data_IF_805516955567
#
_entry.id   IF_805516955567
#
_cell.length_a   1.000
_cell.length_b   1.000
_cell.length_c   1.000
_cell.angle_alpha   90.00
_cell.angle_beta   90.00
_cell.angle_gamma   90.00
#
_symmetry.space_group_name_H-M   'P 1'
#
loop_
_entity.id
_entity.type
_entity.pdbx_description
1 polymer ?
#
# COMPACT_ATOMS: atom_id res chain seq x y z
N UNK A 1 7.97 -17.27 -8.22
CA UNK A 1 7.46 -16.63 -9.65
C UNK A 1 6.23 -17.32 -10.26
N UNK A 2 5.93 -18.82 -10.15
CA UNK A 2 4.90 -19.54 -10.80
C UNK A 2 3.41 -18.90 -10.52
N UNK A 3 3.19 -18.23 -9.39
CA UNK A 3 1.78 -17.74 -9.20
C UNK A 3 1.74 -16.00 -9.84
N UNK A 4 2.82 -15.58 -10.08
CA UNK A 4 2.85 -14.33 -10.88
C UNK A 4 2.27 -14.97 -12.15
N UNK A 5 3.35 -16.06 -12.86
CA UNK A 5 2.79 -16.09 -14.30
C UNK A 5 1.30 -16.44 -14.39
N UNK A 6 0.73 -17.59 -13.68
CA UNK A 6 -0.43 -17.90 -13.55
C UNK A 6 -1.69 -16.70 -13.68
N UNK A 7 -1.09 -16.02 -12.73
CA UNK A 7 -2.24 -14.79 -12.24
C UNK A 7 -2.32 -14.15 -13.46
N UNK A 8 -1.01 -13.74 -14.25
CA UNK A 8 -1.05 -12.54 -14.92
C UNK A 8 -1.15 -12.81 -16.75
N UNK A 9 -1.73 -14.06 -16.99
CA UNK A 9 -1.08 -15.33 -18.14
C UNK A 9 0.59 -15.06 -18.57
N UNK A 10 1.61 -14.92 -18.05
CA UNK A 10 2.54 -14.79 -18.07
C UNK A 10 3.41 -16.29 -18.72
N UNK A 11 4.33 -16.20 -19.86
CA UNK A 11 4.83 -17.57 -20.43
C UNK A 11 6.15 -17.31 -20.06
N UNK A 12 6.73 -18.46 -19.61
CA UNK A 12 8.37 -18.31 -19.68
C UNK A 12 9.11 -18.69 -21.34
N UNK A 13 9.86 -17.82 -21.71
CA UNK A 13 10.54 -18.11 -23.33
C UNK A 13 12.30 -17.81 -22.74
N UNK A 14 12.58 -18.93 -23.71
CA UNK A 14 14.43 -18.63 -23.95
C UNK A 14 14.57 -18.00 -25.37
N UNK A 15 15.70 -17.43 -25.08
CA UNK A 15 16.21 -16.51 -25.66
C UNK A 15 17.36 -17.21 -26.92
N UNK A 16 17.91 -16.76 -28.01
CA UNK A 16 19.09 -17.41 -28.41
C UNK A 16 20.22 -17.85 -27.79
N UNK A 17 20.51 -17.18 -26.68
CA UNK A 17 21.53 -17.53 -25.36
C UNK A 17 21.06 -17.97 -24.34
N UNK A 18 20.14 -18.55 -24.75
CA UNK A 18 19.40 -20.08 -22.96
C UNK A 18 19.27 -19.10 -22.08
N UNK A 19 18.92 -17.56 -22.12
CA UNK A 19 18.17 -16.87 -20.54
C UNK A 19 17.23 -17.05 -21.19
N UNK A 20 16.43 -17.18 -19.69
CA UNK A 20 14.97 -17.79 -19.93
C UNK A 20 14.15 -15.94 -19.41
N UNK A 21 13.44 -15.35 -20.26
CA UNK A 21 12.38 -14.31 -20.09
C UNK A 21 11.13 -14.56 -19.78
N UNK A 22 10.51 -13.52 -19.18
CA UNK A 22 9.14 -13.96 -18.84
C UNK A 22 8.04 -12.93 -19.53
N UNK A 23 7.26 -12.85 -20.24
CA UNK A 23 6.31 -12.25 -21.54
C UNK A 23 4.71 -12.46 -20.38
N UNK A 24 4.12 -11.31 -20.64
CA UNK A 24 3.17 -10.93 -20.02
C UNK A 24 2.36 -10.44 -20.75
N UNK A 25 1.68 -11.26 -21.88
CA UNK A 25 1.12 -10.31 -22.79
C UNK A 25 -0.24 -9.65 -22.90
N UNK A 26 -1.02 -9.83 -21.59
CA UNK A 26 -1.89 -9.24 -20.96
C UNK A 26 -1.65 -7.58 -20.62
N UNK A 27 -0.15 -7.71 -19.87
CA UNK A 27 0.08 -6.15 -19.66
C UNK A 27 1.17 -5.50 -20.28
N UNK A 28 1.52 -5.94 -21.82
CA UNK A 28 1.75 -5.20 -23.18
C UNK A 28 0.98 -4.57 -23.80
N UNK A 29 -0.17 -4.31 -22.86
CA UNK A 29 -1.49 -3.50 -24.23
C UNK A 29 -1.63 -2.23 -23.36
N UNK A 30 -1.20 -1.00 -24.38
CA UNK A 30 -1.07 -0.26 -23.88
C UNK A 30 -2.02 1.19 -24.95
N UNK A 31 -2.92 1.72 -24.67
CA UNK A 31 -3.90 2.49 -25.61
C UNK A 31 -2.85 4.11 -26.05
N UNK A 32 -3.23 4.34 -27.33
CA UNK A 32 -2.46 5.25 -28.19
C UNK A 32 -2.95 6.51 -27.75
N UNK A 33 -2.70 7.59 -27.71
CA UNK A 33 -3.30 8.84 -27.33
C UNK A 33 -3.80 9.48 -28.79
N UNK A 34 -4.58 10.86 -28.23
CA UNK A 34 -5.00 11.24 -30.02
C UNK A 34 -3.87 11.29 -31.47
N UNK A 35 -3.30 11.61 -30.93
CA UNK A 35 -1.60 11.34 -31.87
C UNK A 35 -0.70 10.47 -32.12
N UNK A 36 -1.37 9.32 -31.84
CA UNK A 36 -1.01 8.24 -32.19
C UNK A 36 -0.02 7.41 -31.68
N UNK A 37 0.78 8.10 -31.05
CA UNK A 37 1.45 8.13 -29.64
C UNK A 37 1.40 7.08 -28.23
N UNK A 38 2.11 6.14 -28.41
CA UNK A 38 2.01 5.20 -26.97
C UNK A 38 1.49 6.03 -25.75
N UNK A 39 0.96 6.62 -25.08
CA UNK A 39 0.70 6.92 -23.68
C UNK A 39 1.44 6.38 -22.52
N UNK A 40 2.85 6.20 -22.71
CA UNK A 40 3.73 5.84 -22.10
C UNK A 40 4.48 6.97 -21.36
N UNK A 41 4.49 8.19 -20.76
CA UNK A 41 5.38 9.44 -20.64
C UNK A 41 6.35 8.38 -19.76
N UNK A 42 7.40 7.84 -20.50
CA UNK A 42 8.68 8.16 -20.06
C UNK A 42 9.60 8.82 -20.82
N UNK A 43 10.24 9.54 -20.02
CA UNK A 43 11.25 11.02 -20.67
C UNK A 43 11.92 9.85 -21.93
N UNK A 44 12.23 10.21 -23.12
CA UNK A 44 13.03 9.76 -23.88
C UNK A 44 14.38 9.74 -23.55
N UNK A 45 15.14 10.76 -23.23
CA UNK A 45 16.00 11.32 -22.89
C UNK A 45 16.60 10.03 -21.59
N UNK A 46 16.23 9.45 -20.50
CA UNK A 46 16.51 9.08 -19.57
C UNK A 46 16.40 7.63 -19.84
N UNK A 47 17.64 6.80 -19.93
CA UNK A 47 17.44 5.27 -19.43
C UNK A 47 16.84 4.78 -18.73
N UNK A 48 15.84 3.87 -19.34
CA UNK A 48 14.74 3.23 -17.80
C UNK A 48 15.26 3.19 -16.71
N UNK A 49 16.68 2.63 -16.37
CA UNK A 49 17.60 2.31 -16.15
C UNK A 49 17.91 3.02 -14.71
N UNK A 50 17.82 4.77 -15.20
CA UNK A 50 18.45 5.62 -14.68
C UNK A 50 17.56 6.03 -13.87
N UNK A 51 15.84 5.93 -14.57
CA UNK A 51 14.71 6.57 -14.00
C UNK A 51 13.96 5.27 -12.96
N UNK A 52 14.55 3.93 -12.85
CA UNK A 52 14.14 3.11 -11.62
C UNK A 52 14.87 4.47 -10.56
N UNK A 53 13.82 4.79 -9.91
CA UNK A 53 13.86 4.65 -8.69
C UNK A 53 12.98 3.49 -8.11
N UNK A 54 13.35 2.27 -7.48
CA UNK A 54 12.88 1.37 -7.66
C UNK A 54 11.59 1.75 -6.53
N UNK A 55 10.87 0.64 -6.43
CA UNK A 55 9.21 1.01 -5.95
C UNK A 55 9.98 0.18 -4.80
N UNK A 56 9.42 1.24 -3.77
CA UNK A 56 9.90 1.15 -2.47
C UNK A 56 7.80 1.11 -1.54
N UNK A 57 8.07 -0.12 -0.97
CA UNK A 57 6.78 -0.45 0.10
C UNK A 57 6.79 0.64 1.11
N UNK A 58 5.38 1.38 1.19
CA UNK A 58 5.62 2.31 2.32
C UNK A 58 5.51 1.67 3.76
N UNK A 59 5.90 1.90 4.93
CA UNK A 59 5.80 1.88 6.17
C UNK A 59 4.68 2.48 6.89
N UNK A 60 4.46 1.57 7.59
CA UNK A 60 2.68 2.05 7.96
C UNK A 60 3.35 3.39 9.22
N UNK A 61 2.39 3.95 9.31
CA UNK A 61 2.67 4.86 10.17
C UNK A 61 1.65 4.89 11.37
N UNK A 62 2.14 5.00 12.85
CA UNK A 62 1.44 4.77 13.86
C UNK A 62 0.71 5.46 13.76
N UNK A 63 0.24 6.80 13.60
CA UNK A 63 -0.92 7.69 13.44
C UNK A 63 -0.84 8.34 12.43
N UNK A 64 -1.99 8.89 11.75
CA UNK A 64 -2.15 9.87 10.80
C UNK A 64 -1.90 11.49 11.57
N UNK A 65 -2.17 11.50 13.13
CA UNK A 65 -2.67 12.46 13.92
C UNK A 65 -1.23 13.30 13.97
N UNK A 66 -1.31 14.38 13.78
CA UNK A 66 0.07 15.63 13.69
C UNK A 66 0.37 15.23 14.96
N UNK A 67 1.90 15.60 15.50
CA UNK A 67 2.14 15.32 16.64
C UNK A 67 1.64 15.64 18.01
N UNK A 68 1.15 17.30 17.62
CA UNK A 68 0.52 17.78 19.19
C UNK A 68 -0.40 17.04 19.71
N UNK A 69 -1.23 16.69 18.23
CA UNK A 69 -2.28 15.49 18.87
C UNK A 69 -2.24 14.57 19.34
N UNK A 70 -0.93 13.61 19.25
CA UNK A 70 -0.24 12.61 19.93
C UNK A 70 0.39 12.69 20.91
N UNK A 71 0.60 13.98 21.48
CA UNK A 71 1.71 14.47 22.44
C UNK A 71 0.44 14.85 23.45
N UNK A 72 -0.75 15.76 22.91
CA UNK A 72 -1.80 16.13 23.70
C UNK A 72 -2.38 14.84 24.36
N UNK A 73 -2.89 13.46 23.16
CA UNK A 73 -3.59 12.81 23.80
C UNK A 73 -2.54 12.28 24.90
N UNK A 74 -1.29 11.95 24.85
CA UNK A 74 -0.42 11.14 25.90
C UNK A 74 -0.31 11.69 27.19
N UNK A 75 -0.33 13.30 27.01
CA UNK A 75 -0.49 13.88 28.47
C UNK A 75 -2.03 13.81 28.75
N UNK A 76 -3.03 14.15 28.24
CA UNK A 76 -4.25 13.74 28.82
C UNK A 76 -4.57 12.21 29.20
N UNK A 77 -3.76 11.48 28.91
CA UNK A 77 -3.50 9.93 29.36
C UNK A 77 -2.92 10.15 30.77
N UNK A 78 -1.79 10.59 30.52
CA UNK A 78 -1.38 11.07 32.02
C UNK A 78 -1.83 11.24 33.39
N UNK A 79 -2.62 12.26 32.44
CA UNK A 79 -3.29 13.74 33.71
C UNK A 79 -4.70 12.53 33.99
N UNK A 80 -5.21 11.60 33.25
CA UNK A 80 -6.02 10.61 33.74
C UNK A 80 -5.53 9.24 34.83
N UNK A 81 -4.35 9.07 34.98
CA UNK A 81 -3.71 8.03 35.44
C UNK A 81 -3.61 8.72 36.59
N UNK A 82 -2.99 9.99 36.47
CA UNK A 82 -2.62 10.69 37.84
C UNK A 82 -4.22 11.22 38.63
N UNK A 83 -5.11 11.48 38.45
CA UNK A 83 -6.54 11.26 38.99
C UNK A 83 -7.22 9.97 39.21
N UNK A 84 -6.84 8.96 38.48
CA UNK A 84 -7.69 7.83 39.45
C UNK A 84 -6.55 7.54 40.57
N UNK A 85 -5.32 7.34 40.53
CA UNK A 85 -4.50 7.24 41.81
C UNK A 85 -4.83 8.42 43.05
N UNK A 86 -4.87 9.73 42.54
CA UNK A 86 -5.06 10.64 43.11
C UNK A 86 -6.54 10.40 44.01
N UNK A 87 -7.80 10.20 43.20
CA UNK A 87 -8.91 9.90 43.76
C UNK A 87 -8.78 8.83 44.67
N UNK A 88 -8.21 7.50 44.33
CA UNK A 88 -7.70 6.21 45.20
C UNK A 88 -7.35 6.87 46.36
N UNK A 89 -6.83 7.85 46.68
CA UNK A 89 -6.25 8.05 47.56
C UNK A 89 -6.84 8.95 48.44
N UNK A 90 -8.07 9.79 47.92
CA UNK A 90 -8.95 10.23 48.46
C UNK A 90 -10.03 9.72 49.23
N UNK A 91 -10.60 8.21 47.84
CA UNK A 91 -11.59 7.50 48.74
C UNK A 91 -11.16 6.97 49.98
N UNK A 92 -9.88 6.74 49.99
CA UNK A 92 -9.33 5.52 50.96
C UNK A 92 -9.07 6.82 52.80
N UNK A 93 -9.30 8.02 52.51
CA UNK A 93 -8.77 9.06 53.78
C UNK A 93 -10.56 8.67 54.42
N UNK A 94 -9.93 8.97 55.89
CA UNK A 94 -11.56 8.52 56.66
C UNK A 94 -12.11 9.68 57.11
N UNK A 95 -11.21 10.79 56.83
CA UNK A 95 -11.42 12.19 57.04
C UNK A 95 -13.14 12.26 55.38
N UNK A 96 -12.41 12.26 54.60
CA UNK A 96 -12.68 12.59 53.49
C UNK A 96 -14.37 11.48 53.56
N UNK A 97 -14.04 10.66 53.28
CA UNK A 97 -15.18 9.32 54.22
C UNK A 97 -16.35 9.92 54.74
N UNK A 98 -15.91 10.61 55.32
CA UNK A 98 -17.30 11.66 57.00
C UNK A 98 -17.96 12.36 55.84
N UNK A 99 -17.03 13.01 55.54
CA UNK A 99 -17.26 14.80 54.48
C UNK A 99 -18.58 14.40 53.65
N UNK A 100 -17.73 13.23 52.71
CA UNK A 100 -18.63 12.82 51.47
C UNK A 100 -19.58 11.48 51.81
N UNK A 101 -19.55 11.18 52.78
CA UNK A 101 -20.97 10.17 52.74
C UNK A 101 -20.50 8.78 52.58
N UNK A 102 -20.50 7.83 53.56
CA UNK A 102 -20.67 6.13 53.03
C UNK A 102 -21.01 6.17 51.53
N UNK A 103 -22.56 5.94 51.43
CA UNK A 103 -23.03 5.87 50.69
C UNK A 103 -22.62 6.05 49.06
N UNK A 104 -21.92 7.27 48.84
CA UNK A 104 -21.87 8.24 47.73
C UNK A 104 -20.05 7.29 47.49
N UNK A 105 -19.45 7.39 48.54
CA UNK A 105 -17.67 6.82 48.75
C UNK A 105 -17.97 5.05 48.06
N UNK A 106 -19.28 4.22 48.48
CA UNK A 106 -19.53 2.79 47.81
C UNK A 106 -19.70 3.38 46.38
N UNK A 107 -20.49 4.50 45.89
CA UNK A 107 -20.53 4.34 44.33
C UNK A 107 -19.41 4.73 43.68
N UNK A 108 -18.64 5.77 44.16
CA UNK A 108 -17.42 5.66 43.41
C UNK A 108 -16.58 5.01 43.13
N UNK A 109 -16.05 4.27 44.91
CA UNK A 109 -15.56 3.01 45.18
C UNK A 109 -15.84 1.89 43.90
N UNK A 110 -17.57 1.24 43.79
CA UNK A 110 -17.67 0.67 42.94
C UNK A 110 -16.92 0.59 40.93
N UNK A 111 -16.49 2.30 40.54
CA UNK A 111 -16.80 2.46 39.38
C UNK A 111 -14.70 2.29 39.49
N UNK A 112 -14.21 2.32 40.79
CA UNK A 112 -12.57 2.53 40.19
C UNK A 112 -11.72 1.21 39.30
N UNK A 113 -12.48 0.05 39.88
CA UNK A 113 -12.16 -0.70 38.56
C UNK A 113 -12.12 -0.56 37.55
N UNK A 114 -13.32 -0.12 37.04
CA UNK A 114 -13.79 0.68 35.48
C UNK A 114 -12.59 1.52 35.07
N UNK A 115 -12.73 2.48 35.86
CA UNK A 115 -12.00 3.81 35.78
C UNK A 115 -10.23 3.31 35.41
N UNK A 116 -9.85 2.17 36.57
CA UNK A 116 -8.47 1.80 36.65
C UNK A 116 -7.94 1.01 35.35
N UNK A 117 -9.38 0.03 34.40
CA UNK A 117 -9.44 -0.58 33.42
C UNK A 117 -9.06 0.16 32.31
N UNK A 118 -9.81 1.44 32.43
CA UNK A 118 -9.96 2.41 31.41
C UNK A 118 -8.23 2.71 31.35
N UNK A 119 -7.75 3.40 32.22
CA UNK A 119 -6.65 4.08 32.21
C UNK A 119 -5.58 3.51 31.77
N UNK A 120 -5.70 1.89 32.31
CA UNK A 120 -4.24 0.88 32.12
C UNK A 120 -4.34 0.62 30.13
N UNK A 121 -5.63 0.15 29.55
CA UNK A 121 -6.22 0.04 28.17
C UNK A 121 -5.92 1.58 27.58
N UNK A 122 -5.61 2.76 27.67
CA UNK A 122 -5.26 3.97 27.02
C UNK A 122 -3.94 3.48 27.10
N UNK A 123 -3.05 2.84 27.38
CA UNK A 123 -2.00 2.85 26.66
C UNK A 123 -1.13 1.76 26.57
N UNK A 124 -2.15 0.57 27.29
CA UNK A 124 -1.41 -0.89 26.87
C UNK A 124 -1.72 -0.91 25.39
N UNK A 125 -3.21 0.00 24.90
CA UNK A 125 -3.29 -0.77 23.24
C UNK A 125 -2.51 0.21 22.64
N UNK A 126 -2.61 1.45 22.48
CA UNK A 126 -1.45 1.55 21.67
C UNK A 126 0.11 1.17 21.53
N UNK A 127 0.21 0.66 22.86
CA UNK A 127 1.71 -0.08 23.26
C UNK A 127 2.14 -0.92 22.43
N UNK A 128 1.34 -2.17 22.41
CA UNK A 128 1.49 -3.35 21.68
C UNK A 128 0.84 -2.74 20.22
N UNK A 129 0.17 -2.09 19.62
CA UNK A 129 -0.14 -1.55 18.60
C UNK A 129 1.52 -1.29 17.83
N UNK A 130 2.08 -0.14 18.44
CA UNK A 130 3.63 -0.01 18.39
C UNK A 130 4.62 -0.79 18.04
N UNK A 131 4.27 -1.65 19.12
CA UNK A 131 5.59 -2.64 18.69
C UNK A 131 5.29 -3.86 17.43
N UNK A 132 3.80 -4.20 17.50
CA UNK A 132 3.87 -4.88 16.16
C UNK A 132 3.99 -3.93 14.92
N UNK A 133 3.91 -2.80 14.67
CA UNK A 133 3.94 -2.02 13.90
C UNK A 133 5.26 -1.75 13.71
N UNK A 134 6.05 -1.55 14.29
CA UNK A 134 7.76 -1.85 14.52
C UNK A 134 7.69 -2.87 13.75
N UNK A 135 7.71 -4.09 14.16
CA UNK A 135 8.16 -5.50 13.52
C UNK A 135 7.76 -5.69 12.05
N UNK A 136 6.45 -5.23 11.95
CA UNK A 136 6.23 -4.88 9.90
C UNK A 136 7.07 -4.29 9.90
N UNK A 137 7.24 -3.01 9.98
CA UNK A 137 8.16 -1.93 9.21
C UNK A 137 9.84 -2.65 9.53
N UNK A 138 10.38 -2.81 9.86
CA UNK A 138 11.76 -3.53 10.00
C UNK A 138 11.32 -4.86 8.70
N UNK A 139 10.39 -5.67 9.02
CA UNK A 139 10.09 -6.86 7.79
C UNK A 139 10.17 -5.48 6.05
N UNK A 140 9.05 -4.55 6.51
CA UNK A 140 9.30 -3.63 4.54
C UNK A 140 10.04 -3.03 4.30
N UNK A 141 11.36 -2.80 5.59
CA UNK A 141 12.28 -1.99 5.47
C UNK A 141 13.68 -3.17 4.23
N UNK A 142 13.77 -4.08 5.12
CA UNK A 142 14.33 -5.57 4.66
C UNK A 142 13.93 -5.31 3.30
N UNK A 143 12.46 -5.37 2.80
CA UNK A 143 12.35 -5.95 1.43
C UNK A 143 13.18 -4.57 0.76
N UNK A 144 12.36 -3.87 1.10
CA UNK A 144 12.65 -2.08 0.36
C UNK A 144 14.26 -2.46 0.18
N UNK A 145 15.26 -2.22 0.97
CA UNK A 145 16.81 -3.00 0.93
C UNK A 145 17.01 -3.38 0.07
N UNK A 146 16.40 -4.76 -0.28
CA UNK A 146 16.88 -5.99 -1.23
C UNK A 146 16.18 -5.11 -2.59
N UNK A 147 15.23 -4.58 -2.74
CA UNK A 147 14.37 -4.14 -4.20
C UNK A 147 15.43 -3.13 -4.70
N UNK A 148 16.30 -1.57 -3.53
CA UNK A 148 17.01 -0.96 -3.58
C UNK A 148 18.46 -1.77 -4.07
N UNK A 149 18.64 -2.45 -3.76
CA UNK A 149 20.33 -3.04 -4.04
C UNK A 149 19.61 -3.61 -5.63
N UNK A 150 18.84 -4.80 -5.56
CA UNK A 150 18.69 -4.97 -6.90
C UNK A 150 18.22 -3.99 -7.96
N UNK A 151 17.93 -2.91 -7.65
CA UNK A 151 18.03 -1.77 -8.63
C UNK A 151 19.01 -0.82 -9.28
N UNK A 152 20.23 -0.85 -8.53
CA UNK A 152 21.73 -0.80 -7.95
C UNK A 152 22.59 -1.08 -8.84
N UNK A 153 22.46 -2.76 -8.98
CA UNK A 153 22.77 -3.92 -9.82
C UNK A 153 22.44 -3.76 -11.24
N UNK A 154 20.60 -3.01 -11.37
CA UNK A 154 20.45 -2.96 -13.17
C UNK A 154 20.58 -1.44 -13.14
N UNK A 155 21.01 -0.92 -12.58
CA UNK A 155 21.63 0.76 -13.03
C UNK A 155 23.29 0.85 -13.49
N UNK A 156 24.39 -0.48 -13.09
CA UNK A 156 25.50 -0.43 -14.12
C UNK A 156 25.78 -2.07 -13.59
N UNK A 157 25.00 -2.60 -14.93
CA UNK A 157 24.65 -3.94 -15.49
C UNK A 157 25.85 -3.95 -16.06
N UNK A 158 26.59 -5.51 -15.69
CA UNK A 158 27.66 -5.79 -16.34
C UNK A 158 27.45 -7.01 -17.88
N UNK A 159 28.72 -6.96 -18.34
CA UNK A 159 28.29 -7.24 -20.36
C UNK A 159 27.43 -8.14 -20.31
N UNK A 160 26.85 -9.42 -19.50
CA UNK A 160 26.11 -10.85 -19.67
C UNK A 160 24.02 -10.06 -19.27
N UNK A 161 24.43 -8.90 -18.10
CA UNK A 161 23.20 -8.21 -17.54
C UNK A 161 22.38 -7.32 -18.71
N UNK A 162 23.57 -6.14 -20.07
CA UNK A 162 23.25 -5.83 -20.54
C UNK A 162 22.55 -6.68 -21.54
N UNK A 163 23.53 -7.01 -22.35
CA UNK A 163 22.70 -8.92 -23.51
C UNK A 163 21.45 -8.64 -22.98
N UNK A 164 21.31 -9.47 -22.08
CA UNK A 164 19.99 -10.03 -21.35
C UNK A 164 18.83 -8.90 -21.51
N UNK A 165 19.14 -7.63 -21.05
CA UNK A 165 18.23 -6.39 -20.99
C UNK A 165 17.79 -5.71 -22.70
N UNK A 166 19.01 -5.93 -23.47
CA UNK A 166 18.72 -5.84 -24.73
C UNK A 166 17.87 -6.90 -25.73
N UNK A 167 17.68 -7.72 -25.69
CA UNK A 167 17.14 -9.28 -26.30
C UNK A 167 15.59 -8.83 -24.84
N UNK A 168 15.47 -8.73 -23.86
CA UNK A 168 14.17 -8.45 -23.28
C UNK A 168 13.39 -7.36 -23.88
N UNK A 169 14.04 -6.23 -24.15
CA UNK A 169 13.72 -4.72 -24.89
C UNK A 169 12.93 -5.44 -26.40
N UNK A 170 14.33 -6.28 -27.12
CA UNK A 170 13.95 -6.64 -28.50
C UNK A 170 12.33 -7.56 -28.78
N UNK A 171 11.92 -8.26 -27.63
CA UNK A 171 10.90 -9.22 -27.24
C UNK A 171 9.95 -8.52 -26.63
N UNK A 172 9.91 -7.14 -25.81
CA UNK A 172 8.78 -6.92 -25.28
C UNK A 172 7.86 -6.07 -26.41
N UNK A 173 6.97 -6.69 -26.99
CA UNK A 173 6.23 -6.64 -28.00
C UNK A 173 5.38 -5.92 -27.30
N UNK A 174 4.90 -4.43 -27.87
CA UNK A 174 3.81 -4.19 -26.73
C UNK A 174 3.02 -3.80 -28.23
N UNK A 175 1.78 -4.69 -27.75
CA UNK A 175 0.42 -4.33 -28.95
C UNK A 175 -0.32 -2.82 -28.71
N UNK A 176 0.29 -2.13 -29.31
CA UNK A 176 -0.65 -0.89 -29.18
C UNK A 176 -2.06 -0.98 -29.95
N UNK A 177 -3.10 -0.90 -28.59
CA UNK A 177 -5.21 -0.86 -29.01
C UNK A 177 -5.21 0.74 -29.69
N UNK A 178 -5.34 0.85 -31.01
CA UNK A 178 -5.44 1.66 -31.88
C UNK A 178 -6.84 1.99 -31.68
N UNK A 179 -7.82 3.06 -31.69
CA UNK A 179 -8.66 3.60 -31.52
C UNK A 179 -9.82 3.06 -32.38
N UNK A 180 -9.86 2.32 -33.49
CA UNK A 180 -10.60 1.40 -34.39
C UNK A 180 -11.04 0.31 -33.69
N UNK A 181 -9.83 -0.19 -32.39
CA UNK A 181 -9.97 -1.68 -32.08
C UNK A 181 -10.76 -1.23 -30.32
N UNK A 182 -11.01 -0.26 -30.43
CA UNK A 182 -11.93 0.14 -28.91
C UNK A 182 -13.04 0.03 -29.40
N UNK A 183 -14.00 -0.62 -28.32
CA UNK A 183 -15.25 -1.26 -28.31
C UNK A 183 -16.18 -0.12 -27.55
N UNK A 184 -15.58 0.19 -25.68
CA UNK A 184 -16.18 0.78 -24.98
C UNK A 184 -15.03 2.33 -24.36
N UNK A 185 -15.21 3.72 -24.95
CA UNK A 185 -14.42 4.57 -24.46
C UNK A 185 -15.27 5.65 -23.85
N UNK A 186 -14.77 6.40 -22.44
CA UNK A 186 -15.51 7.27 -21.64
C UNK A 186 -15.63 8.78 -22.56
N UNK A 187 -14.92 8.49 -23.81
CA UNK A 187 -15.19 9.75 -24.73
C UNK A 187 -16.66 9.84 -25.90
N UNK A 188 -17.27 8.67 -26.04
CA UNK A 188 -18.53 8.52 -26.78
C UNK A 188 -19.57 8.36 -25.62
N UNK A 189 -20.48 8.26 -25.65
CA UNK A 189 -21.77 8.88 -25.69
C UNK A 189 -22.11 6.91 -25.32
N UNK A 190 -23.01 6.50 -24.38
CA UNK A 190 -22.95 4.87 -23.65
C UNK A 190 -23.99 4.27 -24.95
N UNK A 191 -25.54 5.20 -25.59
CA UNK A 191 -25.49 4.43 -26.86
C UNK A 191 -25.46 4.57 -27.79
N UNK A 192 -23.91 5.17 -28.21
CA UNK A 192 -23.34 4.89 -29.17
C UNK A 192 -22.62 3.58 -29.10
N UNK A 193 -21.91 3.43 -28.26
CA UNK A 193 -21.25 2.37 -28.10
C UNK A 193 -21.76 1.14 -27.59
N UNK A 194 -23.24 0.93 -27.26
CA UNK A 194 -24.07 -0.24 -27.20
C UNK A 194 -24.43 -0.49 -28.83
N UNK A 195 -24.73 0.44 -29.28
CA UNK A 195 -24.77 0.07 -31.37
C UNK A 195 -23.40 -0.54 -31.89
N UNK A 196 -22.49 0.35 -31.57
CA UNK A 196 -21.18 -0.49 -31.95
C UNK A 196 -20.32 -1.99 -32.05
N UNK A 197 -20.78 -2.55 -30.27
CA UNK A 197 -20.80 -3.50 -29.92
C UNK A 197 -21.88 -4.56 -30.37
N UNK A 198 -23.18 -4.72 -31.00
CA UNK A 198 -24.30 -5.25 -31.36
C UNK A 198 -23.49 -5.05 -32.89
N UNK A 199 -22.87 -4.27 -33.57
CA UNK A 199 -22.44 -4.58 -34.55
C UNK A 199 -21.06 -5.75 -34.95
N UNK A 200 -20.31 -5.40 -33.94
CA UNK A 200 -19.42 -6.01 -33.85
C UNK A 200 -19.53 -7.84 -33.61
N UNK A 201 -20.61 -7.84 -32.92
CA UNK A 201 -21.58 -9.02 -32.36
C UNK A 201 -21.88 -9.55 -33.95
N UNK A 202 -22.82 -9.06 -34.90
CA UNK A 202 -23.15 -9.26 -35.83
C UNK A 202 -22.23 -9.81 -36.72
N UNK A 203 -20.77 -9.18 -36.94
CA UNK A 203 -19.91 -9.28 -37.60
C UNK A 203 -18.89 -10.30 -37.33
N UNK A 204 -18.89 -11.05 -35.79
CA UNK A 204 -18.53 -12.17 -35.49
C UNK A 204 -19.34 -13.15 -35.18
N UNK A 205 -20.26 -12.99 -35.47
CA UNK A 205 -21.27 -14.35 -35.32
C UNK A 205 -21.93 -14.95 -36.95
N UNK A 206 -21.13 -14.03 -38.41
CA UNK A 206 -20.63 -14.36 -39.21
C UNK A 206 -21.94 -15.15 -40.08
N UNK A 207 -23.52 -14.34 -40.25
CA UNK A 207 -23.79 -14.55 -41.81
C UNK A 207 -23.82 -13.11 -42.21
#
# INVERSE_FOLDING_TARGET
MLPVLQRFDGSPEVDPQGNILYTFPLLQRTASDAAGQRRVQLNPALDPLQQARYFAENLWAFSEAPAWKRTLAAGLGVVNVVGVVWLSSLLSDPAVVREAGVEFVSLISSLMPWLQGYAAVFFTIPAVRYLWQQRANEAIAERNARRQQSAQQLAQPNAQLRRKLANAREQARSTVVSEDKVIYTTAKDMAEQDLEAREWERKLEGR
#
